data_IF_025172125743
#
_entry.id   IF_025172125743
#
_cell.length_a   1.000
_cell.length_b   1.000
_cell.length_c   1.000
_cell.angle_alpha   90.00
_cell.angle_beta   90.00
_cell.angle_gamma   90.00
#
_symmetry.space_group_name_H-M   'P 1'
#
loop_
_entity.id
_entity.type
_entity.pdbx_description
1 polymer ?
#
# COMPACT_ATOMS: atom_id res chain seq x y z
N UNK A 1 3.86 23.03 16.50
CA UNK A 1 3.51 21.92 15.71
C UNK A 1 2.23 22.14 14.91
N UNK A 2 2.38 21.78 13.51
CA UNK A 2 1.37 21.86 12.41
C UNK A 2 0.62 21.12 13.20
N UNK A 3 -0.90 21.36 13.15
CA UNK A 3 -1.94 20.70 12.90
C UNK A 3 -2.73 19.85 11.64
N UNK A 4 -2.04 18.47 11.70
CA UNK A 4 -2.42 17.83 10.85
C UNK A 4 -3.16 18.38 9.81
N UNK A 5 -3.20 18.63 8.32
CA UNK A 5 -4.48 18.72 7.62
C UNK A 5 -4.85 17.22 7.34
N UNK A 6 -4.71 16.45 8.35
CA UNK A 6 -5.64 14.85 8.26
C UNK A 6 -6.98 14.79 8.26
N UNK A 7 -7.50 15.76 8.44
CA UNK A 7 -8.66 15.92 8.50
C UNK A 7 -9.52 15.93 7.11
N UNK A 8 -8.57 16.24 6.19
CA UNK A 8 -8.89 16.53 4.36
C UNK A 8 -8.33 14.90 3.94
N UNK A 9 -7.65 13.77 4.52
CA UNK A 9 -7.57 13.13 3.56
C UNK A 9 -9.11 11.97 3.41
N UNK A 10 -9.72 11.78 2.30
CA UNK A 10 -10.54 10.86 2.74
C UNK A 10 -10.28 9.41 2.85
N UNK A 11 -11.42 8.59 3.40
CA UNK A 11 -11.30 7.36 4.07
C UNK A 11 -10.50 6.31 3.37
N UNK A 12 -10.79 6.69 1.45
CA UNK A 12 -9.92 5.46 0.48
C UNK A 12 -8.83 6.19 0.39
N UNK A 13 -8.29 7.49 1.12
CA UNK A 13 -7.00 7.93 0.31
C UNK A 13 -6.11 7.27 1.45
N UNK A 14 -6.98 7.25 2.95
CA UNK A 14 -6.21 6.83 4.11
C UNK A 14 -5.44 5.61 4.07
N UNK A 15 -6.99 4.84 3.98
CA UNK A 15 -6.75 2.88 2.97
C UNK A 15 -5.48 3.12 2.10
N UNK A 16 -5.52 3.85 1.26
CA UNK A 16 -4.39 3.67 0.20
C UNK A 16 -2.93 3.77 0.80
N UNK A 17 -2.50 4.74 1.51
CA UNK A 17 -1.38 5.23 2.51
C UNK A 17 -1.33 3.79 3.09
N UNK A 18 -2.50 3.24 3.57
CA UNK A 18 -2.23 2.12 4.62
C UNK A 18 -1.90 0.52 3.77
N UNK A 19 -2.44 0.74 2.91
CA UNK A 19 -2.86 -0.58 2.11
C UNK A 19 -0.76 -0.70 1.36
N UNK A 20 -0.49 0.52 0.94
CA UNK A 20 0.84 0.88 0.07
C UNK A 20 1.71 0.86 1.30
N UNK A 21 1.65 1.76 2.57
CA UNK A 21 2.83 1.19 3.91
C UNK A 21 2.85 -0.03 4.36
N UNK A 22 1.63 -1.05 4.25
CA UNK A 22 2.45 -2.49 4.73
C UNK A 22 2.62 -3.38 3.96
N UNK A 23 2.87 -3.01 2.72
CA UNK A 23 3.68 -3.78 1.53
C UNK A 23 5.06 -2.87 1.32
N UNK A 24 5.50 -1.80 0.58
CA UNK A 24 6.50 -1.33 0.43
C UNK A 24 7.23 0.23 1.43
N UNK A 25 6.39 0.30 2.81
CA UNK A 25 6.42 1.20 3.78
C UNK A 25 7.54 0.46 4.82
N UNK A 26 8.31 1.80 5.56
CA UNK A 26 9.09 1.32 6.29
C UNK A 26 9.37 3.14 7.31
N UNK A 27 9.26 2.90 8.56
CA UNK A 27 8.80 3.93 9.63
C UNK A 27 10.21 3.81 10.33
N UNK A 28 10.79 4.72 10.86
CA UNK A 28 12.17 4.70 11.93
C UNK A 28 11.88 6.04 12.54
N UNK A 29 12.29 5.70 13.82
CA UNK A 29 12.45 7.19 14.83
C UNK A 29 14.03 7.14 14.96
N UNK A 30 14.73 7.80 14.91
CA UNK A 30 16.32 8.19 15.56
C UNK A 30 16.46 8.80 16.82
N UNK A 31 16.59 8.02 18.28
CA UNK A 31 16.08 8.55 19.12
C UNK A 31 17.07 9.68 19.32
N UNK A 32 18.44 9.67 18.60
CA UNK A 32 20.04 10.62 19.11
C UNK A 32 19.55 12.16 18.64
N UNK A 33 18.90 12.05 17.11
CA UNK A 33 18.67 13.19 16.31
C UNK A 33 17.21 13.46 16.80
N UNK A 34 16.08 12.52 17.15
CA UNK A 34 14.58 12.89 17.31
C UNK A 34 14.32 12.94 15.75
N UNK A 35 14.89 12.19 14.96
CA UNK A 35 14.16 12.19 13.74
C UNK A 35 13.27 11.40 13.36
N UNK A 36 12.14 11.80 12.47
CA UNK A 36 11.17 10.66 12.53
C UNK A 36 10.71 10.53 11.06
N UNK A 37 11.22 9.20 10.60
CA UNK A 37 11.28 9.60 9.07
C UNK A 37 10.19 8.02 8.90
N UNK A 38 9.12 8.42 7.54
CA UNK A 38 8.32 7.82 6.60
C UNK A 38 9.24 7.69 5.51
N UNK A 39 9.39 6.07 4.93
CA UNK A 39 9.76 5.88 3.53
C UNK A 39 9.15 4.55 2.77
N UNK A 40 8.67 5.11 1.64
CA UNK A 40 8.14 4.22 0.80
C UNK A 40 9.21 3.29 -0.23
N UNK A 41 9.36 2.57 -0.61
CA UNK A 41 10.81 1.71 -1.60
C UNK A 41 9.89 0.90 -2.18
N UNK A 42 10.10 2.15 -3.83
CA UNK A 42 8.97 1.73 -5.19
C UNK A 42 10.12 1.27 -5.97
N UNK A 43 9.70 0.80 -7.05
CA UNK A 43 10.39 0.47 -8.09
C UNK A 43 10.40 1.44 -9.24
N UNK A 44 11.89 1.91 -9.63
CA UNK A 44 11.81 3.30 -10.08
C UNK A 44 11.07 3.03 -11.08
N UNK A 45 11.55 2.18 -12.57
CA UNK A 45 10.22 2.13 -14.01
C UNK A 45 9.07 1.62 -13.62
N UNK A 46 8.92 0.52 -13.20
CA UNK A 46 7.51 -0.52 -12.92
C UNK A 46 6.61 0.90 -12.23
N UNK A 47 6.90 1.40 -11.04
CA UNK A 47 6.32 1.97 -10.13
C UNK A 47 6.12 3.71 -10.63
N UNK A 48 6.09 4.19 -11.95
CA UNK A 48 6.78 5.74 -12.23
C UNK A 48 5.37 5.87 -11.31
N UNK A 49 4.06 5.38 -12.40
CA UNK A 49 2.70 6.39 -11.91
C UNK A 49 2.33 5.46 -10.13
N UNK A 50 2.44 4.89 -9.75
CA UNK A 50 2.04 4.94 -8.07
C UNK A 50 3.13 6.14 -7.53
N UNK A 51 4.30 5.92 -8.02
CA UNK A 51 5.37 7.37 -7.49
C UNK A 51 4.88 8.52 -7.75
N UNK A 52 4.04 9.19 -8.86
CA UNK A 52 3.76 10.09 -8.96
C UNK A 52 2.49 10.71 -8.49
N UNK A 53 1.41 9.47 -8.31
CA UNK A 53 0.51 9.63 -7.21
C UNK A 53 0.58 9.82 -6.08
N UNK A 54 1.73 8.68 -5.66
CA UNK A 54 2.15 9.53 -3.92
C UNK A 54 2.56 10.55 -3.91
N UNK A 55 3.40 10.96 -4.45
CA UNK A 55 3.94 12.26 -4.60
C UNK A 55 3.29 13.67 -4.69
N UNK A 56 1.98 13.57 -5.02
CA UNK A 56 0.51 14.30 -5.43
C UNK A 56 0.05 14.53 -4.03
N UNK A 57 -0.23 13.65 -3.76
CA UNK A 57 -1.35 12.91 -2.09
C UNK A 57 -0.29 13.83 -1.31
N UNK A 58 0.99 13.23 -0.84
CA UNK A 58 1.83 13.57 0.13
C UNK A 58 2.02 15.34 0.08
N UNK A 59 1.48 15.72 -1.43
CA UNK A 59 1.61 17.67 -1.85
C UNK A 59 0.22 18.48 -1.40
N UNK A 60 -0.65 17.44 -1.69
CA UNK A 60 -2.35 17.22 -0.94
C UNK A 60 -2.44 17.86 0.30
N UNK A 61 -1.16 16.73 1.14
CA UNK A 61 -1.50 17.12 2.62
C UNK A 61 0.15 18.05 3.02
N UNK A 62 0.27 18.34 2.21
CA UNK A 62 1.17 19.68 2.69
C UNK A 62 2.76 19.05 3.33
N UNK A 63 3.28 17.64 3.23
CA UNK A 63 4.04 17.06 3.43
C UNK A 63 5.01 17.53 2.31
N UNK A 64 6.53 17.85 2.56
CA UNK A 64 7.69 17.67 2.14
C UNK A 64 7.79 16.34 1.28
N UNK A 65 8.07 15.74 0.63
CA UNK A 65 8.77 14.45 0.24
C UNK A 65 10.16 14.53 -0.70
N UNK A 66 11.15 14.17 0.01
CA UNK A 66 12.33 13.54 -0.62
C UNK A 66 12.75 12.67 -1.32
N UNK A 67 13.29 12.62 -2.67
CA UNK A 67 12.95 11.22 -3.65
C UNK A 67 14.31 11.20 -3.89
N UNK A 68 14.80 9.60 -3.28
CA UNK A 68 16.41 9.42 -2.96
C UNK A 68 16.03 7.86 -4.12
N UNK A 69 16.87 8.46 -4.84
CA UNK A 69 17.45 7.52 -5.95
C UNK A 69 18.49 6.31 -5.53
N UNK A 70 17.83 4.89 -5.54
CA UNK A 70 18.90 3.86 -5.11
C UNK A 70 19.59 3.25 -6.32
N UNK A 71 20.49 3.50 -7.15
CA UNK A 71 20.71 2.66 -8.34
C UNK A 71 21.36 1.46 -8.14
N UNK A 72 21.68 0.98 -7.33
CA UNK A 72 21.93 -0.87 -6.94
C UNK A 72 20.58 -1.16 -6.62
N UNK A 73 19.44 -0.85 -6.22
CA UNK A 73 18.37 -1.47 -6.40
C UNK A 73 16.99 -1.17 -7.35
N UNK A 74 17.70 0.05 -8.37
CA UNK A 74 16.78 0.00 -9.08
C UNK A 74 15.19 0.73 -8.14
N UNK A 75 15.22 1.40 -7.39
CA UNK A 75 14.27 1.75 -6.59
C UNK A 75 14.48 3.15 -6.86
N UNK A 76 13.65 3.81 -6.10
CA UNK A 76 13.06 5.31 -5.71
C UNK A 76 12.38 4.97 -4.29
N UNK A 77 13.10 5.98 -3.16
CA UNK A 77 12.57 5.87 -1.84
C UNK A 77 12.02 7.69 -1.51
N UNK A 78 10.50 7.23 -1.28
CA UNK A 78 10.15 8.56 -1.32
C UNK A 78 10.08 8.90 0.25
N UNK A 79 11.07 9.52 1.04
CA UNK A 79 11.55 10.16 2.56
C UNK A 79 10.24 11.42 2.84
N UNK A 80 9.70 11.25 3.96
CA UNK A 80 9.08 11.67 4.51
C UNK A 80 9.50 12.01 5.80
N UNK A 81 10.24 13.42 6.27
CA UNK A 81 10.06 13.63 7.53
C UNK A 81 8.99 14.01 8.61
N UNK A 82 8.59 13.37 9.46
CA UNK A 82 7.17 13.71 9.98
C UNK A 82 6.82 12.72 11.13
N UNK A 83 7.00 12.90 12.38
CA UNK A 83 6.09 12.44 13.63
C UNK A 83 4.89 12.29 13.33
N UNK A 84 4.14 13.53 13.18
CA UNK A 84 3.04 13.09 13.22
C UNK A 84 2.35 12.30 11.96
N UNK A 85 2.93 12.04 10.75
CA UNK A 85 2.72 10.96 10.17
C UNK A 85 2.81 9.46 10.09
N UNK A 86 4.50 9.68 10.74
CA UNK A 86 4.57 8.34 11.58
C UNK A 86 3.42 7.65 12.42
N UNK A 87 3.38 9.00 13.47
CA UNK A 87 2.08 8.22 14.60
C UNK A 87 0.91 7.70 13.71
N UNK A 88 0.19 8.93 13.12
CA UNK A 88 -0.94 8.79 11.94
C UNK A 88 -0.64 7.00 11.30
N UNK A 89 -0.03 6.54 10.83
CA UNK A 89 0.31 5.23 10.27
C UNK A 89 0.60 4.09 10.86
N UNK A 90 1.51 4.43 12.12
CA UNK A 90 1.10 3.29 13.18
C UNK A 90 -0.23 3.28 13.79
N UNK A 91 -0.58 3.98 14.20
CA UNK A 91 -2.24 4.29 14.80
C UNK A 91 -3.07 3.22 14.01
N UNK A 92 -2.90 3.90 12.01
CA UNK A 92 -3.65 2.95 11.77
C UNK A 92 -3.52 1.37 11.05
N UNK A 93 -2.54 1.32 10.80
CA UNK A 93 -1.63 0.11 10.96
C UNK A 93 -1.99 -1.29 12.69
N UNK A 94 -1.86 -0.34 13.61
CA UNK A 94 -2.92 -0.76 15.02
C UNK A 94 -3.78 -1.23 14.53
N UNK A 95 -5.12 -0.32 14.51
CA UNK A 95 -6.34 0.09 13.72
C UNK A 95 -6.77 -1.29 12.82
N UNK A 96 -6.09 -1.88 11.53
CA UNK A 96 -5.93 -2.65 10.60
C UNK A 96 -5.46 -4.36 11.19
N UNK A 97 -4.65 -4.46 11.96
CA UNK A 97 -4.47 -5.57 12.51
C UNK A 97 -5.04 -6.17 14.05
N UNK A 98 -5.71 -5.02 14.73
CA UNK A 98 -7.02 -5.35 15.34
C UNK A 98 -8.27 -5.21 14.91
N UNK A 99 -8.41 -5.52 13.26
CA UNK A 99 -9.45 -6.07 12.79
C UNK A 99 -11.10 -5.03 13.17
N UNK A 100 -10.57 -3.58 13.41
CA UNK A 100 -11.73 -3.16 13.86
C UNK A 100 -12.77 -2.78 12.57
N UNK A 101 -14.09 -2.65 12.86
CA UNK A 101 -14.78 -2.05 11.80
C UNK A 101 -14.27 -1.23 10.56
N UNK A 102 -13.93 -1.68 9.46
CA UNK A 102 -13.36 -0.77 8.16
C UNK A 102 -14.63 -0.37 7.75
N UNK A 103 -15.05 0.75 7.08
CA UNK A 103 -16.26 1.35 5.77
C UNK A 103 -15.46 0.90 4.54
N UNK A 104 -16.30 0.39 3.29
CA UNK A 104 -16.34 0.00 2.55
C UNK A 104 -15.02 0.74 1.35
N UNK A 105 -15.14 1.92 1.82
CA UNK A 105 -14.60 2.90 0.93
C UNK A 105 -12.71 3.20 1.43
N UNK A 106 -12.26 2.50 3.00
CA UNK A 106 -10.95 2.59 3.56
C UNK A 106 -10.91 1.13 2.93
N UNK A 107 -11.43 0.16 3.12
CA UNK A 107 -11.17 -1.34 2.37
C UNK A 107 -10.59 -1.17 1.06
N UNK A 108 -11.56 -0.68 0.47
CA UNK A 108 -10.94 -0.38 -1.03
C UNK A 108 -9.76 0.09 -1.28
N UNK A 109 -9.73 1.33 -0.76
CA UNK A 109 -8.28 2.19 -0.39
C UNK A 109 -7.27 1.14 0.00
N UNK A 110 -7.14 0.48 1.23
CA UNK A 110 -6.23 -0.49 1.29
C UNK A 110 -5.96 -1.64 0.51
N UNK A 111 -7.17 -2.69 -0.06
CA UNK A 111 -6.65 -3.56 -1.28
C UNK A 111 -6.06 -2.71 -2.56
N UNK A 112 -6.47 -1.33 -2.97
CA UNK A 112 -5.93 -0.48 -4.06
C UNK A 112 -4.29 -0.26 -3.61
N UNK A 113 -3.75 0.33 -2.53
CA UNK A 113 -2.60 0.38 -1.89
C UNK A 113 -1.56 -0.69 -1.79
N UNK A 114 -2.27 -1.62 -1.42
CA UNK A 114 -2.03 -3.15 -1.28
C UNK A 114 -1.52 -3.36 -2.33
N UNK A 115 -2.22 -3.95 -3.19
CA UNK A 115 -1.73 -4.03 -5.35
C UNK A 115 -0.68 -3.30 -5.43
N UNK A 116 -1.07 -2.30 -5.38
CA UNK A 116 0.26 -1.18 -5.96
C UNK A 116 1.73 -1.70 -5.39
N UNK A 117 1.72 -2.08 -4.49
CA UNK A 117 2.88 -2.29 -3.87
C UNK A 117 3.23 -3.84 -4.38
N UNK A 118 2.57 -4.49 -3.82
CA UNK A 118 3.02 -6.28 -4.00
C UNK A 118 2.59 -6.81 -4.88
N UNK A 119 1.23 -6.46 -5.72
CA UNK A 119 0.52 -7.14 -7.06
C UNK A 119 1.14 -6.87 -7.99
N UNK A 120 1.17 -8.19 -8.78
CA UNK A 120 1.73 -8.68 -9.82
C UNK A 120 0.39 -8.65 -10.86
N UNK A 121 0.30 -8.37 -11.88
CA UNK A 121 -0.58 -8.51 -13.19
C UNK A 121 -0.38 -9.89 -13.41
N UNK A 122 -1.55 -10.53 -13.75
CA UNK A 122 -0.88 -12.02 -14.37
C UNK A 122 -2.35 -11.93 -15.22
N UNK A 123 -1.96 -11.87 -16.48
CA UNK A 123 -3.28 -12.25 -17.43
C UNK A 123 -4.47 -10.60 -17.63
N UNK A 124 -5.14 -10.79 -18.04
CA UNK A 124 -6.17 -9.79 -17.84
C UNK A 124 -7.04 -10.05 -16.43
N UNK A 125 -7.36 -8.95 -15.95
CA UNK A 125 -8.13 -8.84 -14.85
C UNK A 125 -8.15 -9.39 -13.75
N UNK A 126 -6.38 -10.17 -13.25
CA UNK A 126 -6.18 -10.90 -12.65
C UNK A 126 -4.99 -10.88 -11.79
N UNK A 127 -4.80 -10.75 -10.69
CA UNK A 127 -4.14 -10.05 -9.88
C UNK A 127 -3.22 -10.58 -8.80
N UNK A 128 -1.75 -11.46 -8.97
CA UNK A 128 -1.36 -12.20 -7.90
C UNK A 128 -1.13 -11.16 -7.03
N UNK A 129 -0.80 -11.86 -5.08
CA UNK A 129 -0.86 -11.04 -3.95
C UNK A 129 0.29 -12.28 -3.22
N UNK A 130 1.54 -11.52 -3.38
CA UNK A 130 2.88 -12.48 -2.06
C UNK A 130 2.70 -12.09 -1.31
N UNK A 131 2.92 -12.84 0.18
CA UNK A 131 3.25 -11.89 1.18
C UNK A 131 3.90 -13.19 1.84
N UNK A 132 5.19 -12.95 2.78
CA UNK A 132 5.67 -13.68 4.22
C UNK A 132 4.46 -13.85 4.73
N UNK A 133 3.96 -12.86 5.31
CA UNK A 133 3.00 -13.01 6.56
C UNK A 133 1.68 -13.27 6.33
N UNK A 134 1.68 -14.81 6.54
CA UNK A 134 0.14 -14.95 6.05
C UNK A 134 -0.95 -14.71 6.92
N UNK A 135 -0.16 -13.51 8.10
CA UNK A 135 -1.64 -13.29 8.48
C UNK A 135 -2.66 -11.87 8.11
N UNK A 136 -1.03 -11.24 7.28
CA UNK A 136 -1.61 -10.21 6.37
C UNK A 136 -2.34 -10.47 5.16
N UNK A 137 -1.73 -11.71 4.58
CA UNK A 137 -2.59 -11.94 3.19
C UNK A 137 -3.93 -12.32 3.38
N UNK A 138 -4.47 -13.46 4.75
CA UNK A 138 -5.66 -13.79 5.21
C UNK A 138 -6.88 -12.22 5.62
N UNK A 139 -5.58 -11.02 5.97
CA UNK A 139 -6.50 -9.43 6.37
C UNK A 139 -6.86 -9.23 4.82
N UNK A 140 -6.19 -8.88 4.13
CA UNK A 140 -6.67 -8.55 2.57
C UNK A 140 -7.43 -9.56 1.80
N UNK A 141 -7.22 -10.65 1.85
CA UNK A 141 -8.41 -11.62 1.36
C UNK A 141 -9.45 -11.35 1.94
N UNK A 142 -9.69 -11.02 3.17
CA UNK A 142 -11.11 -10.90 3.53
C UNK A 142 -11.75 -9.25 3.49
N UNK A 143 -10.98 -8.56 3.39
CA UNK A 143 -11.21 -7.39 2.56
C UNK A 143 -11.92 -7.25 1.43
N UNK A 144 -10.96 -8.17 0.47
CA UNK A 144 -11.10 -8.30 -1.10
C UNK A 144 -13.24 -9.12 -0.91
N UNK A 145 -12.67 -10.20 0.09
CA UNK A 145 -14.24 -10.91 -0.35
C UNK A 145 -15.28 -9.75 0.57
N UNK A 146 -15.30 -8.98 1.31
CA UNK A 146 -16.26 -8.15 1.84
C UNK A 146 -16.65 -6.90 0.70
N UNK A 147 -15.72 -7.23 -0.14
CA UNK A 147 -15.72 -5.70 -1.12
C UNK A 147 -16.27 -6.64 -2.80
N UNK A 148 -16.60 -7.71 -2.45
CA UNK A 148 -17.52 -8.47 -4.09
C UNK A 148 -16.12 -9.11 -4.72
N UNK A 149 -14.91 -8.84 -4.65
CA UNK A 149 -13.43 -9.12 -5.24
C UNK A 149 -13.18 -10.69 -4.65
N UNK A 150 -13.26 -11.81 -6.04
CA UNK A 150 -13.55 -12.56 -5.57
C UNK A 150 -11.69 -12.82 -5.59
N UNK A 151 -11.68 -14.31 -4.64
CA UNK A 151 -9.91 -14.42 -4.43
C UNK A 151 -9.93 -16.26 -4.48
N UNK A 152 -8.83 -16.67 -4.61
CA UNK A 152 -8.42 -17.93 -5.38
C UNK A 152 -8.18 -18.59 -3.32
N UNK A 153 -8.02 -19.57 -2.58
CA UNK A 153 -7.54 -20.40 -1.73
C UNK A 153 -5.92 -19.93 -1.61
N UNK A 154 -5.81 -19.49 -0.33
CA UNK A 154 -4.53 -18.70 -0.12
C UNK A 154 -3.47 -20.09 0.28
N UNK A 155 -2.34 -20.20 -0.85
CA UNK A 155 -1.53 -21.53 -0.73
C UNK A 155 0.07 -21.28 -0.95
N UNK A 156 0.80 -22.06 0.02
CA UNK A 156 2.68 -21.71 0.14
C UNK A 156 2.67 -22.38 -1.04
N UNK A 157 3.97 -20.94 -1.82
CA UNK A 157 4.43 -21.26 -3.08
C UNK A 157 6.28 -20.99 -3.06
N UNK A 158 6.85 -21.10 -4.05
CA UNK A 158 8.28 -21.03 -3.51
C UNK A 158 8.74 -20.06 -4.94
N UNK A 159 9.55 -19.05 -3.73
CA UNK A 159 10.03 -17.69 -4.96
C UNK A 159 10.87 -17.31 -4.81
N UNK A 160 11.96 -17.82 -5.26
CA UNK A 160 13.78 -17.60 -5.20
C UNK A 160 14.25 -18.32 -3.73
N UNK A 161 13.84 -19.66 -3.77
CA UNK A 161 14.00 -20.44 -2.74
C UNK A 161 13.39 -20.35 -1.08
N UNK A 162 12.56 -19.09 -1.18
CA UNK A 162 11.91 -18.62 0.04
C UNK A 162 10.22 -18.93 -0.27
N UNK A 163 9.77 -19.83 0.79
CA UNK A 163 8.23 -19.56 0.85
C UNK A 163 7.87 -18.47 1.08
N UNK A 164 6.38 -18.22 0.54
CA UNK A 164 5.86 -17.64 0.48
C UNK A 164 4.40 -17.81 0.15
N UNK A 165 3.42 -17.13 1.03
CA UNK A 165 2.38 -17.20 0.74
C UNK A 165 1.25 -16.44 -0.72
N UNK A 166 0.49 -17.16 -1.12
CA UNK A 166 -0.14 -16.63 -2.59
C UNK A 166 -1.26 -16.61 -2.66
N UNK A 167 -2.16 -15.47 -2.93
CA UNK A 167 -3.29 -15.54 -3.78
C UNK A 167 -3.88 -14.74 -5.08
N UNK A 168 -4.49 -15.25 -5.64
CA UNK A 168 -4.96 -14.24 -7.04
C UNK A 168 -6.45 -13.66 -6.82
N UNK A 169 -6.66 -12.46 -6.86
CA UNK A 169 -7.76 -12.01 -6.77
C UNK A 169 -8.33 -11.30 -8.04
N UNK A 170 -9.55 -11.12 -8.44
CA UNK A 170 -9.99 -10.94 -9.78
C UNK A 170 -11.45 -10.67 -9.32
N UNK A 171 -11.93 -9.64 -9.95
CA UNK A 171 -13.59 -9.06 -10.27
C UNK A 171 -13.69 -7.80 -9.67
N UNK A 172 -12.50 -6.70 -9.82
CA UNK A 172 -12.22 -5.39 -9.91
C UNK A 172 -12.63 -4.30 -10.69
N UNK A 173 -13.40 -4.84 -11.46
CA UNK A 173 -14.34 -4.28 -12.79
C UNK A 173 -15.52 -3.80 -12.19
N UNK A 174 -16.22 -2.44 -12.09
CA UNK A 174 -17.24 -1.53 -12.15
C UNK A 174 -16.85 -0.83 -10.27
N UNK A 175 -15.45 -1.24 -9.74
CA UNK A 175 -15.07 -0.90 -8.22
C UNK A 175 -14.76 0.46 -8.76
N UNK A 176 -14.58 1.81 -7.77
CA UNK A 176 -13.83 3.05 -7.83
C UNK A 176 -12.61 2.83 -7.08
N UNK A 177 -11.88 2.07 -7.63
CA UNK A 177 -10.48 1.72 -6.54
C UNK A 177 -9.44 2.43 -7.50
N UNK A 178 -8.70 2.69 -6.29
CA UNK A 178 -7.92 3.48 -6.40
C UNK A 178 -5.99 3.31 -7.15
N UNK A 179 -5.71 2.03 -7.26
CA UNK A 179 -5.21 1.17 -7.76
C UNK A 179 -4.95 1.58 -9.54
N UNK A 180 -3.44 2.06 -9.70
CA UNK A 180 -2.95 2.27 -10.72
C UNK A 180 -2.69 0.74 -11.54
N UNK A 181 -2.34 -0.40 -10.99
CA UNK A 181 -1.86 -1.52 -11.55
C UNK A 181 -3.14 -2.05 -11.87
N UNK A 182 -4.33 -2.56 -11.27
CA UNK A 182 -5.64 -2.49 -11.97
C UNK A 182 -5.87 -1.90 -13.04
N UNK A 183 -5.79 -0.24 -12.86
CA UNK A 183 -6.20 0.30 -14.06
C UNK A 183 -5.58 -0.07 -15.63
N UNK A 184 -4.47 -0.66 -15.23
CA UNK A 184 -3.25 -1.15 -16.48
C UNK A 184 -3.81 -2.25 -16.40
N UNK A 185 -4.00 -3.47 -16.01
CA UNK A 185 -4.48 -4.56 -16.53
C UNK A 185 -6.06 -4.30 -16.93
N UNK A 186 -6.82 -3.53 -17.32
CA UNK A 186 -8.06 -3.07 -17.80
C UNK A 186 -7.87 -2.51 -19.18
N UNK A 187 -7.04 -1.92 -20.03
CA UNK A 187 -6.72 -1.04 -20.74
C UNK A 187 -5.60 -1.93 -21.53
N UNK A 188 -5.33 -3.34 -21.82
CA UNK A 188 -4.94 -4.18 -22.53
C UNK A 188 -6.05 -5.32 -23.16
#
# INVERSE_FOLDING_TARGET
MKKLAVKRVKSKQMGYLVGLFLGDGYAYHDKNSRHYTVEFSLHRKKDKSVIKKLVELFKKLKFKVYKIKENRSKSVKLRLHSKALMELIQKKQKEFFKKKYFFEDYKLGVVSGYIDAEGKVAGTRKIVLREKKLRLLRIIKKFCSSLGISTVKIAPVKVNGKRVWQTTASGFKGLKHNSVKIRSSYRK
#
